data_IF_511497679767
#
_entry.id   IF_511497679767
#
_cell.length_a   1.000
_cell.length_b   1.000
_cell.length_c   1.000
_cell.angle_alpha   90.00
_cell.angle_beta   90.00
_cell.angle_gamma   90.00
#
_symmetry.space_group_name_H-M   'P 1'
#
loop_
_entity.id
_entity.type
_entity.pdbx_description
1 polymer ?
#
# COMPACT_ATOMS: atom_id res chain seq x y z
N UNK A 1 6.86 10.05 -7.29
CA UNK A 1 8.20 9.46 -6.47
C UNK A 1 7.82 8.49 -5.45
N UNK A 2 6.72 8.69 -4.87
CA UNK A 2 6.27 7.65 -3.21
C UNK A 2 6.07 6.22 -4.08
N UNK A 3 5.22 5.98 -4.97
CA UNK A 3 5.22 4.45 -5.60
C UNK A 3 6.26 3.96 -6.18
N UNK A 4 7.59 4.06 -6.46
CA UNK A 4 8.94 4.20 -6.62
C UNK A 4 9.15 3.52 -5.30
N UNK A 5 9.43 4.35 -4.03
CA UNK A 5 9.67 4.01 -3.05
C UNK A 5 9.42 2.87 -2.39
N UNK A 6 7.66 2.92 -2.29
CA UNK A 6 6.89 2.00 -1.56
C UNK A 6 7.66 0.52 -2.51
N UNK A 7 7.63 0.76 -4.35
CA UNK A 7 8.23 -0.55 -4.72
C UNK A 7 9.27 -1.05 -4.26
N UNK A 8 10.39 -0.02 -4.25
CA UNK A 8 11.66 -0.69 -3.66
C UNK A 8 11.45 -1.38 -2.28
N UNK A 9 10.77 -1.11 -1.21
CA UNK A 9 10.46 -1.66 -0.11
C UNK A 9 9.90 -2.92 -0.37
N UNK A 10 9.04 -2.93 -1.06
CA UNK A 10 8.56 -4.36 -1.59
C UNK A 10 9.63 -5.78 -1.73
N UNK A 11 10.45 -4.87 -2.79
CA UNK A 11 11.58 -5.71 -3.24
C UNK A 11 12.66 -6.09 -2.64
N UNK A 12 12.68 -4.71 -1.55
CA UNK A 12 13.97 -4.88 -0.26
C UNK A 12 13.41 -6.27 0.66
N UNK A 13 12.31 -6.56 0.35
CA UNK A 13 11.61 -7.61 1.70
C UNK A 13 11.20 -8.90 0.68
N UNK A 14 11.75 -8.76 -0.65
CA UNK A 14 12.23 -9.90 -1.24
C UNK A 14 10.09 -10.63 -1.92
N UNK A 15 9.68 -9.10 -2.41
CA UNK A 15 7.73 -9.24 -2.79
C UNK A 15 8.01 -8.22 -3.70
N UNK A 16 6.92 -8.64 -4.19
CA UNK A 16 6.40 -7.53 -5.23
C UNK A 16 4.58 -7.34 -5.47
N UNK A 17 4.11 -6.15 -5.25
CA UNK A 17 2.52 -5.77 -5.39
C UNK A 17 1.83 -6.92 -5.21
N UNK A 18 1.79 -7.64 -6.66
CA UNK A 18 1.10 -8.75 -6.88
C UNK A 18 1.42 -10.27 -5.47
N UNK A 19 2.42 -10.47 -5.40
CA UNK A 19 2.74 -11.14 -4.54
C UNK A 19 2.34 -10.67 -2.52
N UNK A 20 2.59 -9.90 -2.50
CA UNK A 20 2.19 -9.07 -1.50
C UNK A 20 0.49 -9.09 -1.27
N UNK A 21 0.00 -8.91 -2.19
CA UNK A 21 -1.15 -8.95 -2.44
C UNK A 21 -2.18 -9.94 -2.26
N UNK A 22 -1.64 -10.76 -3.42
CA UNK A 22 -1.93 -12.47 -2.89
C UNK A 22 -1.83 -13.08 -1.48
N UNK A 23 -0.89 -12.48 -0.76
CA UNK A 23 -0.42 -13.16 0.90
C UNK A 23 -1.25 -12.51 1.62
N UNK A 24 -2.05 -11.03 1.54
CA UNK A 24 -2.93 -10.61 2.27
C UNK A 24 -4.68 -10.88 1.53
N UNK A 25 -4.92 -11.73 0.75
CA UNK A 25 -6.21 -11.63 0.04
C UNK A 25 -6.72 -10.61 -0.76
N UNK A 26 -5.57 -10.29 -0.82
CA UNK A 26 -6.61 -8.59 -1.33
C UNK A 26 -6.12 -8.94 -3.24
N UNK A 27 -7.20 -8.22 -4.35
CA UNK A 27 -6.73 -8.36 -5.58
C UNK A 27 -5.89 -7.46 -6.03
N UNK A 28 -4.45 -8.22 -6.88
CA UNK A 28 -3.15 -7.57 -7.10
C UNK A 28 -3.36 -5.87 -7.79
N UNK A 29 -4.59 -6.28 -8.36
CA UNK A 29 -5.38 -4.95 -9.15
C UNK A 29 -5.75 -3.48 -8.20
N UNK A 30 -6.42 -3.77 -7.65
CA UNK A 30 -7.26 -3.21 -6.58
C UNK A 30 -6.07 -2.35 -5.82
N UNK A 31 -4.84 -3.71 -5.08
CA UNK A 31 -4.01 -2.64 -4.43
C UNK A 31 -2.56 -1.88 -5.13
N UNK A 32 -2.75 -2.13 -6.59
CA UNK A 32 -2.22 -1.01 -7.53
C UNK A 32 -2.27 -0.01 -7.75
N UNK A 33 -3.63 0.27 -7.80
CA UNK A 33 -5.03 1.57 -8.15
C UNK A 33 -5.01 2.21 -6.83
N UNK A 34 -5.08 1.67 -5.58
CA UNK A 34 -5.02 2.08 -4.19
C UNK A 34 -3.64 3.08 -4.14
N UNK A 35 -2.53 1.96 -4.43
CA UNK A 35 -1.41 2.74 -4.02
C UNK A 35 -0.73 3.81 -5.32
N UNK A 36 -1.73 3.75 -6.30
CA UNK A 36 -1.51 4.27 -7.57
C UNK A 36 -1.96 6.01 -6.95
N UNK A 37 -2.99 5.72 -6.76
CA UNK A 37 -4.18 7.23 -6.27
C UNK A 37 -3.86 7.89 -4.65
N UNK A 38 -3.26 6.87 -3.69
CA UNK A 38 -3.47 7.17 -2.60
C UNK A 38 -1.79 7.51 -2.24
N UNK A 39 -0.60 6.79 -2.57
CA UNK A 39 0.68 7.36 -2.08
C UNK A 39 1.01 8.71 -2.27
N UNK A 40 1.27 8.62 -1.03
CA UNK A 40 1.75 10.17 -0.43
C UNK A 40 0.94 11.34 -0.13
N UNK A 41 -0.41 11.06 -0.18
CA UNK A 41 -1.63 11.74 -0.03
C UNK A 41 -1.52 12.04 1.45
N UNK A 42 -2.04 13.45 1.97
CA UNK A 42 -1.97 13.82 2.95
C UNK A 42 -3.37 13.53 3.79
N UNK A 43 -4.46 12.88 2.97
CA UNK A 43 -5.86 12.70 3.28
C UNK A 43 -6.60 11.06 3.21
N UNK A 44 -7.26 10.68 3.86
CA UNK A 44 -7.31 8.78 4.21
C UNK A 44 -8.41 8.76 3.02
N UNK A 45 -8.22 7.74 2.38
CA UNK A 45 -9.32 6.88 1.19
C UNK A 45 -10.40 7.03 2.22
N UNK A 46 -11.68 7.40 1.81
CA UNK A 46 -12.90 6.87 2.48
C UNK A 46 -13.85 5.77 2.18
N UNK A 47 -13.28 5.13 1.53
CA UNK A 47 -13.38 3.68 1.34
C UNK A 47 -13.14 2.55 2.14
N UNK A 48 -13.55 1.46 3.19
CA UNK A 48 -13.25 0.71 4.06
C UNK A 48 -11.85 -0.08 3.13
N UNK A 49 -12.13 -0.86 1.77
CA UNK A 49 -11.21 -1.77 1.03
C UNK A 49 -10.14 -1.13 1.06
N UNK A 50 -9.62 0.25 0.10
CA UNK A 50 -8.79 1.06 0.02
C UNK A 50 -7.83 1.24 1.10
N UNK A 51 -9.10 1.36 2.51
CA UNK A 51 -7.87 1.67 3.77
C UNK A 51 -7.35 0.81 4.34
N UNK A 52 -7.97 -0.56 4.36
CA UNK A 52 -7.25 -1.57 5.14
C UNK A 52 -6.17 -1.96 4.28
N UNK A 53 -5.70 -1.88 2.69
CA UNK A 53 -5.08 -2.28 1.32
C UNK A 53 -3.82 -1.42 2.01
N UNK A 54 -4.16 -0.02 2.29
CA UNK A 54 -3.15 0.95 2.67
C UNK A 54 -2.44 0.99 3.80
N UNK A 55 -3.07 0.73 4.93
CA UNK A 55 -2.53 0.24 6.30
C UNK A 55 -1.73 -0.99 6.44
N UNK A 56 -2.58 -2.36 6.24
CA UNK A 56 -1.70 -3.03 6.14
C UNK A 56 -0.62 -2.94 4.95
N UNK A 57 -0.63 -2.56 4.02
CA UNK A 57 0.85 -2.65 2.93
C UNK A 57 1.79 -1.53 4.00
N UNK A 58 0.98 -0.42 4.51
CA UNK A 58 2.12 0.34 5.26
C UNK A 58 2.92 -0.57 6.97
N UNK A 59 1.86 -0.99 7.41
CA UNK A 59 2.75 -1.91 8.45
C UNK A 59 3.54 -3.28 7.81
N UNK A 60 3.16 -3.28 6.78
CA UNK A 60 4.33 -4.74 5.93
C UNK A 60 5.17 -3.82 5.47
N UNK A 61 5.22 -2.59 4.86
CA UNK A 61 6.79 -2.01 4.81
C UNK A 61 7.68 -0.97 5.71
N UNK A 62 7.08 -1.06 7.11
CA UNK A 62 6.97 -0.56 7.99
C UNK A 62 6.97 1.39 7.83
N UNK A 63 6.35 2.09 6.70
CA UNK A 63 6.38 3.07 5.84
C UNK A 63 4.79 3.76 5.82
N UNK A 64 4.20 4.73 6.39
CA UNK A 64 3.13 4.84 6.11
C UNK A 64 3.39 5.26 4.01
N UNK A 65 1.99 4.20 3.90
CA UNK A 65 1.95 4.47 2.70
C UNK A 65 1.32 5.90 2.12
N UNK A 66 0.25 6.34 2.80
CA UNK A 66 -1.02 7.47 3.13
C UNK A 66 -0.70 8.01 4.47
N UNK A 67 -0.52 9.63 4.70
CA UNK A 67 -0.20 10.05 5.94
C UNK A 67 -1.24 10.00 6.80
N UNK A 68 -1.14 9.32 8.14
CA UNK A 68 -2.62 9.24 8.85
C UNK A 68 -3.19 7.70 8.68
N UNK A 69 -2.60 6.67 8.03
CA UNK A 69 -3.14 5.58 7.97
C UNK A 69 -3.24 4.59 9.12
N UNK A 70 -1.72 4.52 9.81
CA UNK A 70 -1.19 3.98 10.53
C UNK A 70 -1.88 5.04 12.19
N UNK A 71 -2.51 5.85 12.16
CA UNK A 71 -2.54 6.88 13.04
C UNK A 71 -3.92 6.33 13.87
#
# INVERSE_FOLDING_TARGET
MEKAKIRARLVERGTSYRQWAIAHNYQPRTVTQAVSRWAGRHELPRGRTTYNILRDLSEYIGEEVTKGVLA
#
